data_IF_929642509263
#
_entry.id   IF_929642509263
#
_cell.length_a   1.000
_cell.length_b   1.000
_cell.length_c   1.000
_cell.angle_alpha   90.00
_cell.angle_beta   90.00
_cell.angle_gamma   90.00
#
_symmetry.space_group_name_H-M   'P 1'
#
loop_
_entity.id
_entity.type
_entity.pdbx_description
1 polymer ?
#
# COMPACT_ATOMS: atom_id res chain seq x y z
N UNK A 1 21.78 2.24 -1.60
CA UNK A 1 21.51 3.76 -2.18
C UNK A 1 20.39 4.18 -1.94
N UNK A 2 19.87 5.39 -1.17
CA UNK A 2 18.88 5.90 -0.63
C UNK A 2 18.70 6.51 -1.97
N UNK A 3 17.71 6.66 -3.43
CA UNK A 3 17.41 7.30 -3.66
C UNK A 3 16.55 8.56 -3.43
N UNK A 4 16.87 9.80 -2.77
CA UNK A 4 16.34 10.55 -2.10
C UNK A 4 15.32 11.73 -3.23
N UNK A 5 14.31 11.28 -3.87
CA UNK A 5 13.26 12.31 -4.55
C UNK A 5 13.28 13.48 -4.36
N UNK A 6 13.94 14.54 -5.50
CA UNK A 6 13.53 15.84 -5.35
C UNK A 6 12.41 15.87 -5.89
N UNK A 7 11.31 16.42 -5.02
CA UNK A 7 9.91 16.84 -6.10
C UNK A 7 10.32 18.34 -5.76
N UNK A 8 10.64 19.09 -6.75
CA UNK A 8 10.20 20.54 -6.81
C UNK A 8 8.15 20.83 -6.49
N UNK A 9 8.73 21.97 -5.51
CA UNK A 9 7.50 23.03 -4.92
C UNK A 9 6.57 22.07 -3.38
N UNK A 10 7.11 21.21 -3.02
CA UNK A 10 6.58 20.51 -1.88
C UNK A 10 7.21 21.56 -0.40
N UNK A 11 7.76 22.06 -0.36
CA UNK A 11 7.85 23.58 0.48
C UNK A 11 6.88 24.29 0.19
N UNK A 12 6.67 24.89 -1.10
CA UNK A 12 5.15 26.01 -1.02
C UNK A 12 3.66 25.37 -0.66
N UNK A 13 3.41 23.83 -0.96
CA UNK A 13 2.31 23.39 -0.87
C UNK A 13 2.49 23.26 0.86
N UNK A 14 3.55 22.94 1.30
CA UNK A 14 3.53 22.68 2.70
C UNK A 14 3.26 24.01 3.56
N UNK A 15 3.64 24.83 3.33
CA UNK A 15 3.77 26.36 3.40
C UNK A 15 1.91 27.02 3.10
N UNK A 16 1.78 26.67 2.09
CA UNK A 16 0.28 26.92 2.32
C UNK A 16 -0.71 25.86 3.00
N UNK A 17 -0.14 24.93 2.98
CA UNK A 17 -1.43 24.06 4.15
C UNK A 17 -0.91 24.16 5.59
N UNK A 18 -0.01 24.78 5.82
CA UNK A 18 0.17 25.14 7.11
C UNK A 18 -0.76 26.80 7.47
N UNK A 19 -1.23 27.59 6.64
CA UNK A 19 -2.26 28.46 6.66
C UNK A 19 -3.81 28.03 6.50
N UNK A 20 -3.78 26.82 6.37
CA UNK A 20 -5.12 25.98 6.60
C UNK A 20 -5.93 25.63 8.20
N UNK A 21 -7.22 25.90 8.62
CA UNK A 21 -7.21 25.39 9.70
C UNK A 21 -7.19 23.66 10.53
N UNK A 22 -6.48 24.01 11.51
CA UNK A 22 -5.88 22.29 11.50
C UNK A 22 -7.03 20.78 10.54
N UNK A 23 -8.61 20.87 11.02
CA UNK A 23 -8.93 20.10 10.79
C UNK A 23 -9.12 20.22 9.55
N UNK A 24 -9.13 21.29 8.51
CA UNK A 24 -8.87 21.24 6.88
C UNK A 24 -8.11 20.71 6.42
N UNK A 25 -6.70 21.15 7.05
CA UNK A 25 -5.32 20.44 6.76
C UNK A 25 -5.25 19.06 6.65
N UNK A 26 -5.85 18.37 7.96
CA UNK A 26 -5.89 17.33 7.66
C UNK A 26 -6.59 16.30 7.25
N UNK A 27 -8.06 17.02 6.44
CA UNK A 27 -8.78 16.10 5.62
C UNK A 27 -8.19 16.34 4.16
N UNK A 28 -7.73 17.63 4.07
CA UNK A 28 -6.75 17.60 2.74
C UNK A 28 -5.54 16.62 2.78
N UNK A 29 -4.89 16.37 3.70
CA UNK A 29 -4.03 15.24 3.97
C UNK A 29 -4.33 14.07 4.24
N UNK A 30 -4.76 13.60 4.57
CA UNK A 30 -5.90 12.14 3.95
C UNK A 30 -6.12 12.01 2.87
N UNK A 31 -6.92 13.01 2.04
CA UNK A 31 -7.05 12.51 0.53
C UNK A 31 -5.99 12.75 -0.50
N UNK A 32 -4.91 13.36 -0.02
CA UNK A 32 -4.23 13.50 -0.40
C UNK A 32 -3.01 12.51 -0.53
N UNK A 33 -2.52 11.34 0.85
CA UNK A 33 -2.11 10.56 1.13
C UNK A 33 -3.02 9.05 0.14
N UNK A 34 -4.40 8.92 0.31
CA UNK A 34 -5.36 8.10 -0.39
C UNK A 34 -4.64 8.24 -1.64
N UNK A 35 -5.22 9.73 -2.46
CA UNK A 35 -4.81 9.47 -3.65
C UNK A 35 -3.19 9.28 -4.31
N UNK A 36 -2.01 9.60 -3.20
CA UNK A 36 -0.81 9.08 -3.60
C UNK A 36 -0.60 7.44 -3.69
N UNK A 37 -1.46 6.66 -2.13
CA UNK A 37 -1.56 5.27 -2.45
C UNK A 37 -2.29 4.16 -3.49
N UNK A 38 -2.72 5.17 -4.32
CA UNK A 38 -3.75 4.65 -5.48
C UNK A 38 -3.02 3.92 -6.20
N UNK A 39 -2.06 4.73 -7.01
CA UNK A 39 -0.67 4.17 -7.83
C UNK A 39 -0.50 2.81 -7.48
N UNK A 40 0.29 2.73 -6.25
CA UNK A 40 0.38 1.54 -5.11
C UNK A 40 -0.22 0.36 -4.99
N UNK A 41 -1.23 0.73 -5.00
CA UNK A 41 -2.15 -0.19 -5.08
C UNK A 41 -3.02 -1.03 -6.23
N UNK A 42 -2.65 0.01 -6.95
CA UNK A 42 -2.83 -1.11 -8.58
C UNK A 42 -1.85 -1.40 -9.00
N UNK A 43 -0.56 -1.14 -8.69
CA UNK A 43 0.64 -2.49 -8.86
C UNK A 43 0.72 -3.01 -8.32
N UNK A 44 0.31 -2.99 -6.70
CA UNK A 44 0.32 -4.39 -6.02
C UNK A 44 -0.94 -5.54 -5.94
N UNK A 45 -1.70 -5.18 -6.65
CA UNK A 45 -3.27 -5.57 -6.89
C UNK A 45 -2.38 -6.42 -8.45
N UNK A 46 -2.10 -6.06 -9.47
CA UNK A 46 -1.39 -6.29 -10.87
C UNK A 46 0.07 -7.55 -10.38
N UNK A 47 0.54 -7.53 -9.18
CA UNK A 47 2.24 -8.18 -8.76
C UNK A 47 1.53 -9.06 -8.03
N UNK A 48 -0.45 -9.42 -7.40
CA UNK A 48 -0.81 -10.31 -6.23
C UNK A 48 -0.57 -11.52 -7.19
N UNK A 49 -0.07 -12.46 -6.41
CA UNK A 49 -0.89 -13.73 -6.84
C UNK A 49 -2.29 -13.88 -7.56
N UNK A 50 -2.73 -14.73 -8.88
CA UNK A 50 -4.22 -14.48 -9.22
C UNK A 50 -4.47 -16.07 -9.21
N UNK A 51 -4.18 -16.76 -8.36
CA UNK A 51 -4.94 -18.22 -7.77
C UNK A 51 -6.61 -17.68 -7.86
N UNK A 52 -6.94 -17.59 -6.81
CA UNK A 52 -8.39 -16.78 -6.48
C UNK A 52 -8.68 -15.31 -6.91
N UNK A 53 -7.94 -14.87 -7.07
CA UNK A 53 -7.39 -13.29 -7.12
C UNK A 53 -8.57 -12.26 -5.91
N UNK A 54 -8.48 -13.49 -4.38
CA UNK A 54 -8.96 -12.98 -3.34
C UNK A 54 -8.00 -11.94 -2.78
N UNK A 55 -6.86 -12.01 -2.80
CA UNK A 55 -5.55 -11.22 -2.35
C UNK A 55 -5.84 -9.96 -2.77
N UNK A 56 -5.75 -9.68 -4.24
CA UNK A 56 -6.03 -8.52 -5.00
C UNK A 56 -6.98 -7.72 -4.73
N UNK A 57 -8.32 -8.82 -4.83
CA UNK A 57 -9.24 -7.60 -4.17
C UNK A 57 -9.72 -7.46 -2.45
N UNK A 58 -8.82 -8.13 -1.84
CA UNK A 58 -8.42 -7.63 -0.46
C UNK A 58 -7.74 -6.63 -0.25
N UNK A 59 -7.07 -6.32 -1.01
CA UNK A 59 -6.13 -5.04 -0.74
C UNK A 59 -6.83 -3.58 -0.47
N UNK A 60 -6.68 -2.67 0.61
CA UNK A 60 -7.10 -1.24 0.49
C UNK A 60 -6.45 -0.37 1.06
N UNK A 61 -6.85 0.37 0.76
CA UNK A 61 -6.56 1.75 1.32
C UNK A 61 -7.13 2.09 2.56
N UNK A 62 -6.39 2.64 3.56
CA UNK A 62 -7.04 3.09 4.88
C UNK A 62 -5.97 4.28 5.26
N UNK A 63 -6.55 5.22 5.76
CA UNK A 63 -6.41 6.35 6.01
C UNK A 63 -6.15 6.78 7.35
N UNK A 64 -5.45 6.93 8.75
CA UNK A 64 -5.50 7.60 9.77
C UNK A 64 -4.79 8.76 10.41
N UNK A 65 -5.50 9.05 11.60
CA UNK A 65 -4.30 10.54 11.66
C UNK A 65 -4.75 10.65 13.49
N UNK A 66 -3.41 10.65 13.76
CA UNK A 66 -3.12 10.77 15.40
C UNK A 66 -2.14 11.63 15.77
N UNK A 67 -2.36 12.08 16.94
CA UNK A 67 -1.71 13.32 17.30
C UNK A 67 -0.72 13.87 16.42
N UNK A 68 -1.74 15.11 15.41
CA UNK A 68 -1.25 15.32 14.56
C UNK A 68 -0.93 15.16 13.11
N UNK A 69 -0.46 13.67 12.87
CA UNK A 69 0.09 12.97 11.75
C UNK A 69 -0.91 12.53 11.24
N UNK A 70 -0.58 12.76 10.16
CA UNK A 70 -1.78 11.64 9.26
C UNK A 70 -0.90 9.98 8.40
N UNK A 71 -1.64 9.39 8.63
CA UNK A 71 -0.97 8.08 8.18
C UNK A 71 -1.61 7.06 6.83
N UNK A 72 -1.12 6.46 5.44
CA UNK A 72 -2.01 6.05 5.06
C UNK A 72 -1.52 4.98 4.74
N UNK A 73 -2.05 3.96 4.88
CA UNK A 73 -1.22 2.03 5.12
C UNK A 73 -2.05 1.63 3.53
N UNK A 74 -1.52 0.54 3.25
CA UNK A 74 -1.91 -0.58 2.62
C UNK A 74 -2.08 -1.87 2.91
N UNK A 75 -3.17 -2.02 3.25
CA UNK A 75 -3.27 -3.81 4.17
C UNK A 75 -4.42 -4.35 3.23
N UNK A 76 -4.38 -5.41 3.64
CA UNK A 76 -4.94 -6.48 2.77
C UNK A 76 -6.50 -7.03 3.89
N UNK A 77 -7.65 -7.21 3.66
CA UNK A 77 -8.64 -7.24 4.75
C UNK A 77 -9.30 -8.59 4.06
N UNK A 78 -10.04 -9.07 5.38
CA UNK A 78 -11.21 -10.21 5.07
C UNK A 78 -10.52 -11.68 5.37
N UNK A 79 -11.01 -12.73 5.44
CA UNK A 79 -9.82 -14.12 5.94
C UNK A 79 -9.10 -14.40 5.48
N UNK A 80 -8.29 -13.69 4.45
CA UNK A 80 -6.94 -14.23 3.72
C UNK A 80 -6.19 -13.49 4.55
N UNK A 81 -6.81 -12.39 5.33
CA UNK A 81 -5.31 -11.13 5.45
C UNK A 81 -3.85 -11.83 5.69
N UNK A 82 -4.14 -13.05 6.52
CA UNK A 82 -2.96 -13.52 7.12
C UNK A 82 -1.76 -14.80 5.73
N UNK A 83 -2.36 -14.84 4.52
CA UNK A 83 -1.87 -14.84 3.30
C UNK A 83 -1.31 -14.33 2.69
N UNK A 84 -1.38 -12.94 2.86
CA UNK A 84 -1.04 -11.83 1.97
C UNK A 84 0.40 -12.03 2.93
N UNK A 85 0.83 -11.93 4.12
CA UNK A 85 1.78 -12.18 4.80
C UNK A 85 2.76 -13.48 4.34
N UNK A 86 2.08 -14.36 4.14
CA UNK A 86 2.69 -16.02 3.43
C UNK A 86 3.44 -15.75 2.08
N UNK A 87 2.42 -14.85 0.90
CA UNK A 87 2.88 -14.74 -0.17
C UNK A 87 4.15 -13.95 -0.23
N UNK A 88 4.24 -12.72 1.03
CA UNK A 88 4.88 -11.50 0.48
C UNK A 88 6.69 -12.42 0.82
N UNK A 89 6.58 -13.03 2.18
CA UNK A 89 7.42 -13.03 3.12
C UNK A 89 8.08 -15.01 2.71
N UNK A 90 7.23 -15.83 2.34
CA UNK A 90 7.01 -17.13 2.05
C UNK A 90 7.15 -17.63 3.53
N UNK A 91 7.38 -18.75 3.86
CA UNK A 91 7.01 -20.05 5.41
C UNK A 91 8.11 -20.25 5.03
N UNK A 92 9.32 -20.58 6.59
CA UNK A 92 9.90 -21.65 6.73
C UNK A 92 9.26 -23.34 6.48
N UNK A 93 10.24 -24.20 6.27
CA UNK A 93 9.76 -25.46 6.45
C UNK A 93 9.14 -25.98 7.93
N UNK A 94 8.12 -26.13 7.76
CA UNK A 94 7.42 -26.87 8.58
C UNK A 94 6.17 -27.84 8.55
N UNK A 95 5.98 -28.60 9.43
CA UNK A 95 5.37 -30.17 9.65
C UNK A 95 3.71 -29.74 9.81
N UNK A 96 3.18 -30.45 9.04
CA UNK A 96 1.80 -30.40 9.23
C UNK A 96 1.29 -31.55 9.21
N UNK A 97 0.33 -32.16 10.04
CA UNK A 97 0.55 -33.44 10.60
C UNK A 97 -1.36 -33.63 10.92
N UNK A 98 -1.97 -34.59 10.85
CA UNK A 98 -3.27 -34.54 11.28
C UNK A 98 -3.78 -34.43 12.84
N UNK A 99 -4.64 -33.98 13.11
CA UNK A 99 -5.30 -33.96 14.80
C UNK A 99 -5.66 -35.68 14.99
N UNK A 100 -5.46 -35.98 15.99
CA UNK A 100 -5.96 -37.04 16.74
C UNK A 100 -5.14 -38.39 15.87
N UNK A 101 -3.99 -38.61 16.04
CA UNK A 101 -3.37 -39.68 15.24
C UNK A 101 -4.04 -39.76 13.22
N UNK A 102 -4.63 -39.26 13.41
CA UNK A 102 -5.61 -39.12 11.88
C UNK A 102 -4.55 -39.02 10.70
N UNK A 103 -4.56 -39.06 9.55
CA UNK A 103 -4.39 -38.90 8.04
C UNK A 103 -4.40 -37.98 7.29
N UNK A 104 -3.50 -37.18 6.34
CA UNK A 104 -3.62 -35.99 5.84
C UNK A 104 -4.10 -36.75 4.50
N UNK A 105 -5.00 -36.39 3.38
CA UNK A 105 -4.91 -36.36 2.69
C UNK A 105 -4.26 -35.08 1.64
N UNK A 106 -3.35 -35.08 0.93
CA UNK A 106 -2.95 -34.23 0.00
C UNK A 106 -3.05 -34.14 -1.38
N UNK A 107 -2.35 -33.30 -2.59
CA UNK A 107 -2.34 -33.35 -3.34
C UNK A 107 -2.23 -34.04 -4.23
N UNK A 108 -2.67 -34.83 -5.09
CA UNK A 108 -2.15 -36.00 -5.72
C UNK A 108 -2.55 -37.12 -4.85
N UNK A 109 -3.67 -37.16 -3.94
CA UNK A 109 -4.38 -38.22 -3.56
C UNK A 109 -4.13 -39.03 -2.41
N UNK A 110 -2.76 -39.03 -2.64
CA UNK A 110 -1.88 -39.71 -1.45
C UNK A 110 -2.83 -39.36 0.16
N UNK A 111 -2.43 -40.43 0.79
CA UNK A 111 -2.81 -40.39 2.28
C UNK A 111 -1.40 -40.60 2.96
N UNK A 112 -1.37 -39.55 4.12
CA UNK A 112 0.16 -39.89 4.74
C UNK A 112 -0.40 -39.34 6.25
N UNK A 113 0.44 -39.28 6.81
CA UNK A 113 0.62 -39.28 8.38
C UNK A 113 1.24 -37.63 9.14
N UNK A 114 2.18 -37.20 7.62
CA UNK A 114 2.67 -35.83 8.12
C UNK A 114 2.90 -35.46 6.64
N UNK A 115 3.32 -34.10 6.66
CA UNK A 115 3.65 -33.13 5.38
C UNK A 115 4.76 -32.33 5.58
N UNK A 116 5.66 -31.90 5.08
CA UNK A 116 6.77 -31.06 5.27
C UNK A 116 6.62 -30.38 4.04
N UNK A 117 5.92 -28.41 4.65
CA UNK A 117 6.00 -27.49 4.00
C UNK A 117 6.31 -26.28 3.52
N UNK A 118 6.79 -25.84 2.74
CA UNK A 118 7.25 -24.40 2.78
C UNK A 118 6.60 -23.76 1.67
N UNK A 119 6.52 -22.40 1.46
CA UNK A 119 6.22 -21.75 0.32
C UNK A 119 7.30 -20.51 0.05
N UNK A 120 7.83 -20.57 -1.06
CA UNK A 120 8.60 -19.40 -1.24
C UNK A 120 8.36 -17.88 -1.54
N UNK A 121 8.78 -17.25 -0.67
CA UNK A 121 8.46 -15.90 -1.13
C UNK A 121 8.25 -15.50 -2.54
N UNK A 122 6.48 -14.82 -2.79
CA UNK A 122 6.13 -14.10 -3.70
C UNK A 122 5.99 -12.39 -4.09
N UNK A 123 7.19 -11.47 -3.32
CA UNK A 123 6.72 -10.26 -2.74
C UNK A 123 5.95 -9.10 -3.88
N UNK A 124 4.67 -9.03 -3.68
CA UNK A 124 3.97 -7.90 -4.18
C UNK A 124 3.78 -6.47 -3.99
N UNK A 125 3.66 -6.66 -3.03
CA UNK A 125 3.67 -4.95 -1.97
C UNK A 125 5.23 -4.29 -2.32
N UNK A 126 6.04 -4.94 -2.06
CA UNK A 126 7.58 -4.41 -2.37
C UNK A 126 7.64 -4.04 -3.44
N UNK A 127 7.50 -4.80 -4.66
CA UNK A 127 7.89 -4.34 -6.13
C UNK A 127 6.85 -2.86 -6.12
N UNK A 128 5.99 -3.00 -5.68
CA UNK A 128 4.50 -2.01 -6.15
C UNK A 128 5.38 -0.68 -5.35
N UNK A 129 5.93 -0.90 -3.76
CA UNK A 129 5.82 0.63 -3.94
C UNK A 129 7.30 1.12 -4.79
N UNK A 130 8.45 0.37 -4.48
CA UNK A 130 9.76 0.61 -5.58
C UNK A 130 9.20 0.91 -6.62
N UNK A 131 8.17 0.43 -7.35
CA UNK A 131 7.92 0.67 -9.19
C UNK A 131 7.32 1.93 -8.65
N UNK A 132 6.48 2.64 -7.90
CA UNK A 132 5.35 3.51 -7.71
C UNK A 132 5.28 4.71 -6.68
N UNK A 133 6.76 5.11 -6.12
CA UNK A 133 7.35 5.54 -5.17
C UNK A 133 6.86 7.01 -5.73
N UNK A 134 7.75 7.63 -7.35
CA UNK A 134 7.35 8.59 -7.61
C UNK A 134 5.91 9.14 -8.29
N UNK A 135 5.35 8.08 -8.71
CA UNK A 135 3.62 8.25 -9.43
C UNK A 135 3.12 8.68 -7.69
N UNK A 136 2.86 8.42 -7.43
CA UNK A 136 2.66 8.65 -5.54
C UNK A 136 2.84 9.39 -5.35
N UNK A 137 4.28 10.33 -4.93
CA UNK A 137 4.48 11.79 -4.75
C UNK A 137 3.88 12.52 -5.51
N UNK A 138 3.97 12.37 -6.98
CA UNK A 138 3.20 13.28 -8.00
C UNK A 138 1.86 13.07 -7.51
N UNK A 139 1.00 12.23 -7.48
CA UNK A 139 -0.30 11.73 -7.37
C UNK A 139 -1.04 13.03 -5.79
N UNK A 140 0.06 12.74 -4.63
CA UNK A 140 0.03 13.66 -3.84
C UNK A 140 0.19 15.04 -4.09
N UNK A 141 1.14 15.16 -4.28
CA UNK A 141 1.17 16.67 -4.84
C UNK A 141 -0.19 17.39 -5.81
N UNK A 142 -0.31 16.64 -6.80
CA UNK A 142 -1.61 17.39 -7.58
C UNK A 142 -3.02 17.00 -7.06
N UNK A 143 -2.86 16.00 -6.08
CA UNK A 143 -4.16 16.44 -5.29
C UNK A 143 -4.34 17.84 -4.37
N UNK A 144 -2.92 17.72 -3.52
CA UNK A 144 -3.27 19.31 -2.85
C UNK A 144 -3.10 20.55 -3.36
N UNK A 145 -2.37 20.39 -4.70
CA UNK A 145 -3.07 21.85 -5.56
C UNK A 145 -4.37 21.80 -6.09
N UNK A 146 -4.54 20.77 -6.32
CA UNK A 146 -5.94 20.45 -6.88
C UNK A 146 -7.28 21.13 -6.18
N UNK A 147 -7.28 20.44 -4.66
CA UNK A 147 -7.96 20.82 -3.47
C UNK A 147 -7.86 22.40 -2.46
N UNK A 148 -6.85 22.76 -2.92
CA UNK A 148 -6.04 24.26 -2.65
C UNK A 148 -7.07 25.19 -3.82
N UNK A 149 -6.61 25.01 -4.75
CA UNK A 149 -7.12 26.30 -5.85
C UNK A 149 -8.57 25.82 -5.95
N UNK A 150 -9.26 24.33 -5.90
CA UNK A 150 -10.74 24.71 -6.13
C UNK A 150 -11.52 25.10 -5.12
N UNK A 151 -11.04 24.71 -3.44
CA UNK A 151 -11.61 24.82 -2.42
C UNK A 151 -11.65 26.18 -1.46
N UNK A 152 -10.43 26.61 -1.88
CA UNK A 152 -9.69 27.87 -0.67
C UNK A 152 -9.10 28.83 -1.81
N UNK A 153 -9.27 28.78 -2.96
CA UNK A 153 -8.85 30.02 -3.96
C UNK A 153 -7.65 30.18 -4.07
N UNK A 154 -6.67 29.16 -3.40
CA UNK A 154 -5.05 28.77 -3.23
C UNK A 154 -4.25 28.54 -4.05
N UNK A 155 -4.13 29.58 -5.39
CA UNK A 155 -3.26 28.99 -6.46
C UNK A 155 -1.63 29.07 -6.44
N UNK A 156 -1.33 27.55 -6.27
CA UNK A 156 0.06 26.93 -6.58
C UNK A 156 1.12 26.73 -7.48
N UNK A 157 1.17 27.82 -8.30
CA UNK A 157 2.05 27.21 -9.71
C UNK A 157 2.72 25.75 -9.74
N UNK A 158 2.63 24.51 -10.68
CA UNK A 158 3.11 24.06 -10.81
C UNK A 158 4.78 24.40 -11.24
N UNK A 159 5.57 24.42 -10.18
CA UNK A 159 6.99 25.13 -10.55
C UNK A 159 8.04 23.46 -11.03
N UNK A 160 6.87 23.19 -12.17
CA UNK A 160 8.09 22.19 -13.11
C UNK A 160 8.51 22.21 -13.46
N UNK A 161 8.48 23.46 -14.37
CA UNK A 161 9.45 24.76 -15.25
C UNK A 161 10.21 25.82 -15.05
N UNK A 162 11.26 25.79 -14.23
CA UNK A 162 12.43 26.48 -14.22
C UNK A 162 13.89 26.07 -14.62
N UNK A 163 14.17 26.09 -16.05
CA UNK A 163 15.05 25.86 -16.37
C UNK A 163 16.66 25.52 -15.81
#
# INVERSE_FOLDING_TARGET
MQDTFHIKGLSALGKALATLAPRIERNVLRGALRAGMKPVQLAARDNAAKATGALARGLRISTDGRKGKVYARLKTSGEHDYIARFVEFGTAMHRISARNGGMLRIAGGAIVKYVDVSARPMPFMRPAIDTQAEPAVQAVANYIRNRLATQHGIDIPDTGDAA
#
